data_IF_777071624873
#
_entry.id   IF_777071624873
#
_cell.length_a   1.000
_cell.length_b   1.000
_cell.length_c   1.000
_cell.angle_alpha   90.00
_cell.angle_beta   90.00
_cell.angle_gamma   90.00
#
_symmetry.space_group_name_H-M   'P 1'
#
loop_
_entity.id
_entity.type
_entity.pdbx_description
1 polymer ?
#
# COMPACT_ATOMS: atom_id res chain seq x y z
N UNK A 1 -11.99 42.99 -30.13
CA UNK A 1 -11.68 42.40 -28.91
C UNK A 1 -10.46 43.22 -28.63
N UNK A 2 -9.79 43.82 -27.68
CA UNK A 2 -8.97 45.06 -26.90
C UNK A 2 -7.78 44.11 -26.75
N UNK A 3 -6.60 44.12 -27.13
CA UNK A 3 -5.02 43.40 -26.69
C UNK A 3 -5.60 43.38 -25.33
N UNK A 4 -5.85 44.75 -24.31
CA UNK A 4 -5.71 44.62 -22.75
C UNK A 4 -6.63 43.36 -22.22
N UNK A 5 -7.81 43.12 -22.77
CA UNK A 5 -8.79 42.59 -22.85
C UNK A 5 -8.28 41.01 -22.86
N UNK A 6 -7.40 40.34 -23.59
CA UNK A 6 -6.96 39.48 -24.20
C UNK A 6 -5.85 39.22 -23.61
N UNK A 7 -4.78 40.21 -22.85
CA UNK A 7 -4.03 39.82 -21.87
C UNK A 7 -4.53 39.27 -20.17
N UNK A 8 -5.78 40.29 -19.92
CA UNK A 8 -5.98 39.81 -18.68
C UNK A 8 -6.47 38.49 -18.53
N UNK A 9 -7.12 37.81 -19.73
CA UNK A 9 -7.84 36.38 -19.99
C UNK A 9 -6.73 35.24 -19.63
N UNK A 10 -5.49 35.57 -20.19
CA UNK A 10 -4.24 34.69 -20.67
C UNK A 10 -3.84 35.18 -19.05
N UNK A 11 -3.76 36.11 -18.61
CA UNK A 11 -3.03 35.89 -17.06
C UNK A 11 -4.58 35.29 -16.26
N UNK A 12 -5.49 35.32 -16.19
CA UNK A 12 -6.59 34.74 -14.84
C UNK A 12 -6.50 33.21 -15.67
N UNK A 13 -5.72 32.75 -16.99
CA UNK A 13 -6.15 31.12 -16.98
C UNK A 13 -5.26 30.95 -16.25
N UNK A 14 -3.96 31.56 -16.44
CA UNK A 14 -2.41 30.70 -15.71
C UNK A 14 -2.41 31.03 -14.30
N UNK A 15 -2.68 31.62 -13.58
CA UNK A 15 -3.41 32.02 -12.45
C UNK A 15 -4.11 30.26 -11.33
N UNK A 16 -4.74 30.08 -12.57
CA UNK A 16 -6.15 28.68 -12.01
C UNK A 16 -5.42 27.37 -12.35
N UNK A 17 -4.57 27.65 -13.75
CA UNK A 17 -4.16 26.30 -14.34
C UNK A 17 -2.91 25.64 -13.89
N UNK A 18 -1.81 26.49 -12.86
CA UNK A 18 -0.98 25.91 -11.47
C UNK A 18 -1.18 25.46 -10.34
N UNK A 19 -2.14 26.28 -9.51
CA UNK A 19 -2.89 25.31 -8.82
C UNK A 19 -3.67 24.40 -8.94
N UNK A 20 -4.54 24.16 -10.08
CA UNK A 20 -4.92 22.91 -10.41
C UNK A 20 -3.84 21.31 -10.90
N UNK A 21 -2.47 22.29 -11.54
CA UNK A 21 -1.41 21.03 -11.89
C UNK A 21 -0.99 20.50 -10.75
N UNK A 22 -0.79 21.58 -9.53
CA UNK A 22 -0.40 21.42 -8.25
C UNK A 22 -1.11 20.00 -7.83
N UNK A 23 -2.93 20.34 -7.51
CA UNK A 23 -3.44 19.19 -7.09
C UNK A 23 -3.59 18.17 -7.98
N UNK A 24 -3.30 18.02 -9.54
CA UNK A 24 -3.00 17.15 -10.09
C UNK A 24 -1.96 16.07 -9.51
N UNK A 25 -0.89 16.59 -9.09
CA UNK A 25 0.69 15.91 -8.96
C UNK A 25 0.44 15.85 -6.91
N UNK A 26 -0.34 16.29 -6.93
CA UNK A 26 -0.83 15.93 -5.04
C UNK A 26 -1.83 14.54 -4.77
N UNK A 27 -2.93 14.42 -5.85
CA UNK A 27 -4.17 13.26 -6.25
C UNK A 27 -2.49 12.12 -6.66
N UNK A 28 -1.96 12.63 -7.73
CA UNK A 28 -1.13 11.39 -8.44
C UNK A 28 -0.18 11.02 -7.47
N UNK A 29 0.58 11.45 -6.37
CA UNK A 29 1.32 11.39 -4.89
C UNK A 29 0.39 10.32 -4.10
N UNK A 30 -0.41 10.86 -3.28
CA UNK A 30 -1.24 9.99 -2.88
C UNK A 30 -1.19 9.05 -3.01
N UNK A 31 -1.99 8.62 -4.72
CA UNK A 31 -2.18 7.61 -5.22
C UNK A 31 -1.04 6.31 -4.87
N UNK A 32 -0.25 6.56 -5.52
CA UNK A 32 1.02 5.49 -5.17
C UNK A 32 1.38 5.69 -3.58
N UNK A 33 1.12 6.45 -2.56
CA UNK A 33 1.49 6.27 -1.49
C UNK A 33 0.67 5.44 -1.26
N UNK A 34 -0.58 4.98 -1.72
CA UNK A 34 -1.96 4.24 -1.00
C UNK A 34 -1.40 2.49 -2.16
N UNK A 35 -0.95 3.06 -2.85
CA UNK A 35 -0.84 1.62 -3.66
C UNK A 35 0.41 1.24 -2.43
N UNK A 36 1.96 1.98 -2.56
CA UNK A 36 2.62 1.04 -2.12
C UNK A 36 2.26 0.52 -0.73
N UNK A 37 1.60 1.78 0.39
CA UNK A 37 1.26 0.65 1.67
C UNK A 37 0.28 -0.13 1.11
N UNK A 38 -0.51 -0.76 0.11
CA UNK A 38 -1.06 -1.88 0.12
C UNK A 38 0.04 -3.35 -0.82
N UNK A 39 0.79 -2.56 -1.06
CA UNK A 39 1.45 -3.84 -1.18
C UNK A 39 2.74 -4.32 -0.34
N UNK A 40 3.00 -2.77 0.09
CA UNK A 40 3.96 -3.39 1.67
C UNK A 40 3.10 -4.08 2.74
N UNK A 41 1.67 -4.13 3.05
CA UNK A 41 0.60 -4.95 3.90
C UNK A 41 0.23 -6.58 2.90
N UNK A 42 0.45 -6.77 1.49
CA UNK A 42 0.10 -7.66 1.50
C UNK A 42 1.15 -8.55 1.27
N UNK A 43 2.56 -7.95 1.04
CA UNK A 43 3.73 -8.43 1.07
C UNK A 43 3.92 -9.39 2.72
N UNK A 44 3.85 -8.31 3.57
CA UNK A 44 4.30 -8.05 4.67
C UNK A 44 3.12 -9.58 5.33
N UNK A 45 2.08 -9.74 4.77
CA UNK A 45 1.19 -10.65 5.44
C UNK A 45 1.48 -11.90 4.21
N UNK A 46 1.54 -12.16 3.45
CA UNK A 46 2.65 -13.25 2.80
C UNK A 46 3.54 -13.69 3.78
N UNK A 47 4.57 -12.99 3.87
CA UNK A 47 6.09 -13.54 4.67
C UNK A 47 5.79 -14.03 6.20
N UNK A 48 4.16 -13.53 6.84
CA UNK A 48 4.42 -13.74 7.87
C UNK A 48 3.80 -15.12 8.09
N UNK A 49 2.37 -14.90 7.08
CA UNK A 49 1.75 -16.62 6.76
C UNK A 49 2.88 -17.46 6.47
N UNK A 50 3.81 -17.63 5.47
CA UNK A 50 4.65 -18.32 5.16
C UNK A 50 5.29 -18.81 6.37
N UNK A 51 5.92 -18.30 7.54
CA UNK A 51 6.94 -18.13 8.59
C UNK A 51 5.69 -18.85 9.26
N UNK A 52 4.46 -18.61 9.34
CA UNK A 52 3.43 -19.58 10.55
C UNK A 52 3.59 -21.32 10.09
N UNK A 53 3.31 -21.11 8.59
CA UNK A 53 2.91 -22.11 7.78
C UNK A 53 4.03 -23.39 7.66
N UNK A 54 5.33 -22.57 8.31
CA UNK A 54 6.87 -22.89 7.36
C UNK A 54 6.49 -24.07 8.83
N UNK A 55 7.02 -22.95 9.88
CA UNK A 55 7.02 -23.75 11.22
C UNK A 55 6.01 -24.84 11.34
N UNK A 56 4.63 -24.91 11.36
CA UNK A 56 3.50 -25.74 11.98
C UNK A 56 3.99 -26.99 10.79
N UNK A 57 4.10 -26.74 9.71
CA UNK A 57 5.04 -28.07 9.28
C UNK A 57 6.34 -28.43 9.27
N UNK A 58 7.37 -27.66 10.34
CA UNK A 58 8.16 -28.06 10.41
C UNK A 58 7.73 -28.88 11.86
N UNK A 59 6.86 -28.68 12.72
CA UNK A 59 6.25 -29.52 13.34
C UNK A 59 5.81 -30.29 13.31
N UNK A 60 5.22 -30.41 12.04
CA UNK A 60 4.05 -32.13 11.46
C UNK A 60 5.27 -32.89 11.20
N UNK A 61 6.58 -32.37 10.30
CA UNK A 61 7.47 -33.34 9.84
C UNK A 61 7.90 -33.91 11.07
N UNK A 62 8.25 -33.32 12.12
CA UNK A 62 9.46 -33.67 13.66
C UNK A 62 7.93 -34.46 14.53
N UNK A 63 7.03 -34.72 14.65
CA UNK A 63 5.53 -35.41 15.50
C UNK A 63 5.89 -36.92 14.27
N UNK A 64 6.23 -36.89 13.14
CA UNK A 64 6.03 -37.53 11.72
C UNK A 64 7.23 -38.38 12.03
N UNK A 65 8.09 -37.79 12.23
CA UNK A 65 9.29 -38.84 12.07
C UNK A 65 9.96 -39.38 13.88
N UNK A 66 9.46 -38.41 14.77
CA UNK A 66 9.51 -39.00 15.97
C UNK A 66 8.46 -40.24 16.61
N UNK A 67 7.43 -40.53 15.93
CA UNK A 67 6.42 -41.21 15.74
C UNK A 67 6.54 -43.02 14.98
N UNK A 68 7.10 -42.40 13.99
CA UNK A 68 7.35 -43.32 12.94
C UNK A 68 8.66 -43.86 12.42
N UNK A 69 9.27 -43.19 13.35
CA UNK A 69 11.15 -43.62 12.67
C UNK A 69 11.59 -43.35 11.11
N UNK A 70 10.84 -43.11 10.24
CA UNK A 70 11.07 -43.00 8.65
C UNK A 70 12.35 -41.83 8.47
N UNK A 71 12.90 -41.73 7.99
CA UNK A 71 13.84 -40.86 7.22
C UNK A 71 13.31 -40.21 6.53
N UNK A 72 12.83 -40.11 5.72
CA UNK A 72 11.98 -39.35 4.89
C UNK A 72 11.44 -38.10 5.40
N UNK A 73 11.26 -38.41 6.64
CA UNK A 73 10.72 -37.13 7.33
C UNK A 73 11.56 -35.75 7.90
N UNK A 74 12.74 -37.01 8.39
CA UNK A 74 13.71 -36.14 8.87
C UNK A 74 14.89 -35.24 7.59
N UNK A 75 14.49 -36.35 6.20
CA UNK A 75 15.72 -35.31 5.40
C UNK A 75 14.33 -34.00 4.50
N UNK A 76 13.17 -33.83 4.82
CA UNK A 76 12.17 -33.36 4.74
C UNK A 76 12.29 -32.10 5.58
N UNK A 77 12.26 -32.27 6.53
CA UNK A 77 12.68 -31.14 8.18
C UNK A 77 13.96 -30.59 7.52
N UNK A 78 14.84 -31.14 7.53
CA UNK A 78 16.56 -30.50 7.29
C UNK A 78 16.12 -29.69 5.53
N UNK A 79 15.59 -30.04 4.84
CA UNK A 79 15.77 -29.54 3.41
C UNK A 79 14.96 -28.30 4.08
N UNK A 80 13.86 -28.34 4.50
CA UNK A 80 13.01 -27.15 4.64
C UNK A 80 13.39 -26.22 5.12
N UNK A 81 14.08 -26.60 6.63
CA UNK A 81 15.40 -25.61 7.03
C UNK A 81 15.78 -24.59 6.33
N UNK A 82 16.88 -25.40 5.34
CA UNK A 82 17.69 -25.21 4.69
C UNK A 82 16.96 -23.96 3.26
N UNK A 83 15.62 -24.10 2.96
CA UNK A 83 14.87 -23.30 2.01
C UNK A 83 14.28 -22.13 2.49
N UNK A 84 14.58 -22.21 3.88
CA UNK A 84 13.90 -20.62 5.01
C UNK A 84 14.81 -19.91 4.90
N UNK A 85 16.49 -19.88 5.06
CA UNK A 85 17.65 -19.00 4.73
C UNK A 85 17.13 -18.35 3.82
N UNK A 86 17.45 -18.66 2.33
CA UNK A 86 17.30 -17.84 1.19
C UNK A 86 16.17 -16.93 1.27
N UNK A 87 14.52 -17.32 1.90
CA UNK A 87 13.92 -16.38 2.03
C UNK A 87 14.21 -15.26 3.08
N UNK A 88 14.69 -15.32 4.21
CA UNK A 88 15.17 -14.62 4.90
C UNK A 88 15.78 -12.86 4.75
N UNK A 89 17.21 -13.93 3.73
CA UNK A 89 17.63 -12.38 2.94
C UNK A 89 16.80 -11.57 1.77
N UNK A 90 15.85 -12.34 1.49
CA UNK A 90 14.79 -11.51 0.87
C UNK A 90 13.86 -10.75 1.58
N UNK A 91 13.15 -10.87 2.38
CA UNK A 91 13.10 -9.81 4.04
C UNK A 91 13.62 -9.31 4.24
N UNK A 92 15.18 -9.21 4.55
CA UNK A 92 15.88 -8.27 5.02
C UNK A 92 16.23 -7.26 3.90
N UNK A 93 16.57 -7.88 2.53
CA UNK A 93 16.95 -6.88 1.66
C UNK A 93 15.54 -6.48 1.33
N UNK A 94 14.22 -6.78 1.23
CA UNK A 94 13.04 -5.92 0.88
C UNK A 94 12.94 -4.26 1.66
N UNK A 95 12.32 -3.63 0.64
CA UNK A 95 12.05 -2.04 0.71
C UNK A 95 10.53 -1.39 1.29
N UNK A 96 10.07 -3.09 1.37
CA UNK A 96 8.14 -2.82 1.54
C UNK A 96 7.91 -2.93 2.60
N UNK A 97 9.05 -3.66 3.37
CA UNK A 97 9.24 -3.93 4.83
C UNK A 97 10.03 -2.96 5.91
N UNK A 98 9.57 -2.26 6.74
CA UNK A 98 10.28 -1.04 7.75
C UNK A 98 11.02 -2.36 8.72
N UNK A 99 11.78 -1.03 9.53
CA UNK A 99 13.00 -2.02 10.09
C UNK A 99 12.34 -2.74 11.62
N UNK A 100 11.18 -2.18 12.22
CA UNK A 100 10.55 -3.24 13.12
C UNK A 100 9.82 -4.03 12.63
N UNK A 101 9.54 -3.99 11.34
CA UNK A 101 8.85 -5.38 10.68
C UNK A 101 9.73 -6.65 10.36
N UNK A 102 11.45 -5.98 10.09
CA UNK A 102 11.94 -7.03 9.99
C UNK A 102 12.45 -7.55 10.72
N UNK A 103 12.76 -6.77 12.16
CA UNK A 103 13.12 -7.38 13.67
C UNK A 103 11.82 -8.09 14.31
N UNK A 104 10.54 -7.91 14.18
CA UNK A 104 9.74 -8.66 14.61
C UNK A 104 9.51 -10.00 13.98
N UNK A 105 9.90 -9.75 12.21
CA UNK A 105 9.78 -11.42 11.66
C UNK A 105 11.47 -11.99 12.28
N UNK A 106 12.30 -11.37 12.30
CA UNK A 106 13.80 -12.23 12.76
C UNK A 106 13.60 -12.78 13.98
N UNK A 107 12.75 -11.92 14.81
CA UNK A 107 12.53 -12.44 16.11
C UNK A 107 11.52 -13.92 15.99
N UNK A 108 10.77 -14.22 15.76
CA UNK A 108 9.49 -15.44 15.55
C UNK A 108 10.55 -16.08 14.68
N UNK A 109 11.53 -16.22 13.09
CA UNK A 109 12.23 -16.87 12.67
C UNK A 109 13.29 -17.26 13.72
N UNK A 110 14.02 -16.49 14.42
CA UNK A 110 14.95 -17.14 16.08
C UNK A 110 14.51 -17.98 16.60
N UNK A 111 13.19 -17.82 17.39
CA UNK A 111 12.46 -18.21 17.94
C UNK A 111 12.06 -19.58 17.77
N UNK A 112 11.73 -20.01 16.10
CA UNK A 112 11.66 -21.18 14.76
C UNK A 112 12.63 -21.90 15.17
N UNK A 113 13.70 -21.75 14.86
CA UNK A 113 15.00 -21.83 14.77
C UNK A 113 15.79 -22.60 16.08
N UNK A 114 15.71 -21.84 16.81
CA UNK A 114 15.59 -21.71 18.60
C UNK A 114 14.83 -23.25 19.09
N UNK A 115 13.62 -23.21 18.42
CA UNK A 115 13.11 -24.70 18.56
C UNK A 115 13.42 -25.67 17.72
N UNK A 116 13.64 -25.57 16.93
CA UNK A 116 14.29 -26.72 15.88
C UNK A 116 15.29 -27.43 16.72
N UNK A 117 16.87 -26.09 17.22
CA UNK A 117 17.34 -26.62 17.66
C UNK A 117 17.56 -27.62 19.30
N UNK A 118 16.65 -27.11 19.92
CA UNK A 118 16.35 -26.78 21.62
C UNK A 118 15.43 -28.46 21.51
N UNK A 119 14.68 -28.50 20.87
CA UNK A 119 13.80 -29.27 21.27
C UNK A 119 13.44 -30.45 19.63
N UNK A 120 13.49 -30.20 18.92
CA UNK A 120 13.01 -31.04 17.56
C UNK A 120 14.15 -32.13 17.38
N UNK A 121 15.27 -31.63 17.27
CA UNK A 121 16.28 -32.53 16.77
C UNK A 121 16.95 -33.24 18.42
N UNK A 122 17.56 -32.92 19.02
CA UNK A 122 17.01 -33.66 20.10
C UNK A 122 16.07 -34.60 20.57
N UNK A 123 15.05 -34.25 20.15
CA UNK A 123 13.70 -35.43 20.12
C UNK A 123 13.84 -36.46 18.64
N UNK A 124 14.41 -36.04 17.75
CA UNK A 124 14.74 -36.86 16.38
C UNK A 124 15.71 -38.33 16.87
N UNK A 125 16.76 -37.36 17.79
CA UNK A 125 17.84 -38.72 17.86
C UNK A 125 17.32 -39.70 18.95
N UNK A 126 16.46 -39.49 19.67
CA UNK A 126 15.99 -40.19 21.25
C UNK A 126 14.59 -41.01 20.32
N UNK A 127 13.88 -40.46 19.19
CA UNK A 127 12.71 -41.09 19.03
C UNK A 127 11.35 -40.49 19.61
N UNK A 128 12.15 -39.67 20.72
CA UNK A 128 10.33 -39.10 21.28
C UNK A 128 9.67 -38.02 21.11
N UNK A 129 8.35 -38.90 20.72
CA UNK A 129 7.52 -38.12 20.31
C UNK A 129 6.45 -36.96 21.41
N UNK A 130 7.54 -37.35 23.04
CA UNK A 130 6.37 -36.49 24.29
C UNK A 130 6.93 -35.19 23.75
N UNK A 131 8.40 -35.21 23.54
CA UNK A 131 9.25 -33.68 24.03
C UNK A 131 8.24 -32.86 23.18
N UNK A 132 8.18 -32.99 21.71
CA UNK A 132 6.99 -32.43 20.49
C UNK A 132 5.55 -31.75 21.47
N UNK A 133 5.30 -31.85 22.64
CA UNK A 133 4.52 -31.69 23.92
C UNK A 133 4.91 -31.26 25.25
N UNK A 134 6.24 -30.83 24.91
CA UNK A 134 6.45 -30.55 26.18
C UNK A 134 6.23 -28.95 26.76
N UNK A 135 6.47 -28.46 27.65
CA UNK A 135 5.84 -26.78 28.22
C UNK A 135 7.07 -26.41 27.52
N UNK A 136 8.30 -26.77 27.36
CA UNK A 136 9.50 -25.61 26.79
C UNK A 136 9.17 -25.73 25.38
N UNK A 137 8.33 -26.76 24.10
CA UNK A 137 7.64 -26.89 22.86
C UNK A 137 7.13 -25.85 22.84
N UNK A 138 5.75 -25.81 24.03
CA UNK A 138 4.87 -25.20 24.10
C UNK A 138 4.96 -23.31 23.87
N UNK A 139 6.20 -23.08 24.99
CA UNK A 139 7.15 -21.73 25.25
C UNK A 139 7.49 -21.27 24.17
N UNK A 140 8.27 -21.88 23.08
CA UNK A 140 8.90 -21.41 21.80
C UNK A 140 8.19 -21.34 20.63
N UNK A 141 6.85 -22.09 20.88
CA UNK A 141 5.87 -21.78 19.59
C UNK A 141 4.68 -20.91 20.62
N UNK A 142 4.53 -20.53 21.65
CA UNK A 142 4.02 -19.25 21.94
C UNK A 142 5.03 -17.91 21.45
N UNK A 143 6.07 -18.14 21.50
CA UNK A 143 7.03 -16.92 21.42
C UNK A 143 6.60 -16.26 19.86
N UNK A 144 7.30 -18.08 18.81
CA UNK A 144 7.03 -17.61 17.61
C UNK A 144 5.67 -17.21 17.29
N UNK A 145 3.99 -17.34 17.59
CA UNK A 145 3.21 -16.53 17.53
C UNK A 145 3.02 -15.01 18.01
N UNK A 146 3.36 -15.06 19.09
CA UNK A 146 3.52 -13.95 19.51
C UNK A 146 4.35 -12.93 18.61
N UNK A 147 5.39 -13.48 17.90
CA UNK A 147 5.89 -12.32 17.28
C UNK A 147 5.55 -12.05 15.81
N UNK A 148 4.94 -12.55 15.21
CA UNK A 148 4.01 -13.37 13.90
C UNK A 148 2.89 -12.09 14.71
N UNK A 149 1.74 -12.11 15.31
CA UNK A 149 0.78 -11.85 15.65
C UNK A 149 1.22 -10.30 15.71
N UNK A 150 2.54 -9.69 17.08
CA UNK A 150 2.80 -8.21 16.81
C UNK A 150 3.11 -7.73 14.81
N UNK A 151 4.17 -8.32 14.30
CA UNK A 151 4.13 -8.58 13.09
C UNK A 151 3.23 -7.47 12.28
N UNK A 152 2.30 -8.91 12.44
CA UNK A 152 0.74 -8.63 11.66
C UNK A 152 -0.05 -7.36 12.21
N UNK A 153 -0.22 -7.18 13.44
CA UNK A 153 -0.73 -5.74 13.80
C UNK A 153 -0.07 -4.54 13.80
N UNK A 154 1.60 -4.58 13.80
CA UNK A 154 2.32 -3.32 12.93
C UNK A 154 2.01 -3.22 11.18
N UNK A 155 1.78 -4.21 10.76
CA UNK A 155 1.45 -4.04 9.37
C UNK A 155 0.16 -3.46 9.28
N UNK A 156 -0.82 -3.73 9.98
CA UNK A 156 -2.01 -3.10 9.75
C UNK A 156 -2.18 -2.29 9.79
N UNK A 157 -1.47 -1.47 11.58
CA UNK A 157 -1.92 0.09 12.13
C UNK A 157 -1.08 0.67 11.10
N UNK A 158 0.10 0.38 10.41
CA UNK A 158 0.73 1.19 9.74
C UNK A 158 0.47 1.55 7.82
N UNK A 159 -0.46 0.09 7.49
CA UNK A 159 -1.31 0.28 6.26
C UNK A 159 -2.57 1.57 6.57
N UNK A 160 -3.11 1.06 7.59
CA UNK A 160 -4.27 1.76 7.89
C UNK A 160 -3.86 3.68 7.90
N UNK A 161 -2.94 4.08 9.04
CA UNK A 161 -2.75 5.04 8.81
C UNK A 161 -2.53 5.83 7.77
N UNK A 162 -1.32 5.02 6.96
CA UNK A 162 -0.97 5.40 5.41
C UNK A 162 -2.21 5.59 4.67
N UNK A 163 -2.72 5.03 4.58
CA UNK A 163 -4.13 4.58 3.92
C UNK A 163 -4.96 5.68 4.44
N UNK A 164 -5.54 5.83 5.26
CA UNK A 164 -6.31 6.96 5.85
C UNK A 164 -5.96 8.49 5.63
N UNK A 165 -4.62 8.61 5.67
CA UNK A 165 -4.25 10.23 5.31
C UNK A 165 -4.12 10.58 4.10
N UNK A 166 -3.39 9.46 3.42
CA UNK A 166 -3.49 9.60 1.84
C UNK A 166 -5.20 10.11 1.54
N UNK A 167 -5.79 8.91 1.58
CA UNK A 167 -6.99 9.02 1.29
C UNK A 167 -8.11 10.54 1.47
N UNK A 168 -7.23 10.94 2.60
CA UNK A 168 -8.08 12.50 3.16
C UNK A 168 -7.40 13.42 2.22
N UNK A 169 -5.71 13.83 1.54
CA UNK A 169 -5.20 14.18 1.11
C UNK A 169 -5.83 14.11 -0.54
N UNK A 170 -6.11 12.83 -0.83
CA UNK A 170 -7.16 12.76 -2.04
C UNK A 170 -8.19 13.43 -2.20
N UNK A 171 -8.95 13.30 -0.86
CA UNK A 171 -10.21 13.94 -1.01
C UNK A 171 -10.15 15.31 -0.98
N UNK A 172 -9.38 15.92 -0.57
CA UNK A 172 -9.27 17.28 -0.44
C UNK A 172 -8.65 18.11 -1.95
N UNK A 173 -7.78 16.98 -2.66
CA UNK A 173 -6.86 17.71 -4.07
C UNK A 173 -8.18 17.03 -5.05
N UNK A 174 -9.01 16.37 -5.05
CA UNK A 174 -10.77 16.33 -5.51
C UNK A 174 -11.33 17.62 -5.67
N UNK A 175 -11.83 17.77 -4.02
CA UNK A 175 -12.52 18.88 -4.40
C UNK A 175 -11.86 20.60 -4.23
N UNK A 176 -11.03 20.20 -4.24
CA UNK A 176 -10.17 21.64 -4.78
C UNK A 176 -9.83 21.60 -6.00
N UNK A 177 -9.54 20.71 -7.01
CA UNK A 177 -10.30 20.42 -8.40
C UNK A 177 -11.20 20.94 -9.00
N UNK A 178 -12.17 20.34 -8.01
CA UNK A 178 -13.74 20.18 -8.34
C UNK A 178 -14.24 22.30 -8.38
N UNK A 179 -13.91 22.60 -7.49
CA UNK A 179 -13.91 23.78 -6.89
C UNK A 179 -13.30 24.78 -7.98
N UNK A 180 -12.19 25.21 -8.39
CA UNK A 180 -10.78 25.45 -9.54
C UNK A 180 -11.71 25.32 -10.60
N UNK A 181 -12.35 24.75 -10.96
CA UNK A 181 -13.04 23.82 -12.35
C UNK A 181 -14.38 24.77 -12.26
N UNK A 182 -14.94 24.51 -11.34
CA UNK A 182 -16.02 25.78 -11.33
C UNK A 182 -16.13 26.70 -11.59
N UNK A 183 -14.92 27.86 -10.54
CA UNK A 183 -14.68 29.18 -11.21
C UNK A 183 -13.91 29.28 -12.05
N UNK A 184 -13.67 28.51 -12.95
CA UNK A 184 -13.18 28.37 -14.60
C UNK A 184 -14.23 28.74 -15.58
N UNK A 185 -14.95 27.59 -15.39
CA UNK A 185 -16.54 27.96 -15.90
C UNK A 185 -17.36 28.94 -16.10
N UNK A 186 -17.64 29.22 -14.45
CA UNK A 186 -18.24 30.51 -14.03
C UNK A 186 -17.30 32.20 -15.07
N UNK A 187 -16.25 31.99 -14.39
CA UNK A 187 -15.46 32.76 -15.35
C UNK A 187 -15.32 33.33 -16.77
N UNK A 188 -15.43 32.02 -17.66
CA UNK A 188 -15.69 32.15 -18.90
C UNK A 188 -16.91 32.27 -19.75
N UNK A 189 -17.86 31.43 -18.62
CA UNK A 189 -19.62 32.40 -19.04
C UNK A 189 -19.36 33.96 -18.52
N UNK A 190 -19.01 34.76 -18.28
CA UNK A 190 -19.05 36.15 -17.80
C UNK A 190 -18.28 36.73 -18.75
N UNK A 191 -17.42 36.14 -19.36
CA UNK A 191 -16.43 36.59 -20.52
C UNK A 191 -16.88 36.17 -21.76
N UNK A 192 -18.39 35.44 -22.14
CA UNK A 192 -18.81 35.05 -23.47
C UNK A 192 -18.83 36.12 -23.92
N UNK A 193 -19.17 36.10 -25.28
CA UNK A 193 -19.06 36.72 -26.14
C UNK A 193 -20.62 37.86 -25.84
N UNK A 194 -20.34 39.00 -25.51
CA UNK A 194 -21.83 40.05 -25.32
C UNK A 194 -22.16 39.71 -27.36
N UNK A 195 -23.12 39.33 -27.69
CA UNK A 195 -23.78 39.32 -28.94
C UNK A 195 -24.02 40.76 -29.46
N UNK A 196 -23.29 41.12 -30.47
CA UNK A 196 -23.06 42.42 -30.91
C UNK A 196 -24.72 42.98 -31.19
N UNK A 197 -25.10 44.05 -30.40
CA UNK A 197 -26.67 44.53 -30.16
C UNK A 197 -26.72 45.03 -31.99
N UNK A 198 -27.46 44.09 -32.34
CA UNK A 198 -27.89 44.57 -33.84
C UNK A 198 -28.46 46.38 -33.97
N UNK A 199 -27.18 46.63 -34.35
CA UNK A 199 -27.79 47.95 -35.02
C UNK A 199 -28.82 47.96 -35.79
N UNK A 200 -29.85 48.26 -35.45
CA UNK A 200 -31.31 48.60 -36.28
C UNK A 200 -30.92 49.59 -37.61
N UNK A 201 -30.35 49.13 -38.75
CA UNK A 201 -30.53 49.99 -39.50
C UNK A 201 -31.88 50.64 -39.85
N UNK A 202 -31.77 52.05 -39.56
CA UNK A 202 -32.59 53.16 -39.91
C UNK A 202 -32.65 52.97 -41.34
N UNK A 203 -33.84 52.49 -42.42
CA UNK A 203 -33.82 53.19 -43.42
C UNK A 203 -34.92 54.17 -43.80
N UNK A 204 -34.37 54.99 -44.20
CA UNK A 204 -34.64 56.51 -44.15
C UNK A 204 -35.84 56.07 -45.60
N UNK A 205 -36.52 56.49 -45.37
CA UNK A 205 -38.07 56.52 -46.21
C UNK A 205 -37.68 57.40 -47.45
N UNK A 206 -37.68 56.65 -48.31
CA UNK A 206 -36.79 57.47 -50.04
C UNK A 206 -38.43 58.15 -50.28
N UNK A 207 -38.26 59.79 -50.19
CA UNK A 207 -39.00 60.85 -50.82
C UNK A 207 -39.54 60.38 -52.16
N UNK A 208 -40.92 60.22 -52.78
CA UNK A 208 -41.47 60.47 -53.33
C UNK A 208 -41.17 61.77 -54.66
N UNK A 209 -40.82 62.08 -55.33
CA UNK A 209 -40.67 63.43 -56.27
C UNK A 209 -42.13 62.82 -57.30
N UNK A 210 -43.09 64.02 -56.85
CA UNK A 210 -44.28 64.22 -58.16
C UNK A 210 -43.78 64.90 -59.07
N UNK A 211 -43.67 64.73 -60.74
CA UNK A 211 -43.71 65.44 -61.90
C UNK A 211 -45.27 65.73 -61.97
#
# INVERSE_FOLDING_TARGET
MDNSTLQKIKHSMWVLTVPMAFLVILALSSLDAIQTANQSLVYGRDKTLFLRKSTDYLTYLGCAYTTTGDKKFMDLFNKHLEDRKGLTSEILDSKLLDQEEKDLYLEGKKASDELAQAIEKPAFEKLDPKAMYSDAYLQYKSRITDSIDRLREHLNTRSQGSTRSETALLKYSMYGFGFISLVMVALLRIEGPQTPHKNKIKIKPKTKRKT
#
